data_IF_007124980410
#
_entry.id   IF_007124980410
#
_cell.length_a   1.000
_cell.length_b   1.000
_cell.length_c   1.000
_cell.angle_alpha   90.00
_cell.angle_beta   90.00
_cell.angle_gamma   90.00
#
_symmetry.space_group_name_H-M   'P 1'
#
loop_
_entity.id
_entity.type
_entity.pdbx_description
1 polymer ?
#
# COMPACT_ATOMS: atom_id res chain seq x y z
N UNK A 1 17.22 9.34 -38.28
CA UNK A 1 16.26 9.96 -37.53
C UNK A 1 16.63 9.29 -35.91
N UNK A 2 17.12 10.15 -35.06
CA UNK A 2 17.20 9.83 -33.70
C UNK A 2 16.62 10.04 -32.93
N UNK A 3 15.78 9.13 -32.40
CA UNK A 3 15.22 8.64 -31.55
C UNK A 3 15.78 9.48 -29.85
N UNK A 4 15.65 10.71 -29.40
CA UNK A 4 15.94 10.98 -28.20
C UNK A 4 15.07 10.38 -27.01
N UNK A 5 15.57 9.58 -26.68
CA UNK A 5 14.75 8.72 -25.41
C UNK A 5 14.65 10.17 -24.37
N UNK A 6 13.93 9.85 -23.31
CA UNK A 6 13.07 11.14 -23.02
C UNK A 6 13.72 11.09 -21.51
N UNK A 7 14.70 11.68 -20.70
CA UNK A 7 15.22 11.38 -19.56
C UNK A 7 15.18 11.60 -18.51
N UNK A 8 13.34 11.22 -18.25
CA UNK A 8 12.83 11.31 -16.94
C UNK A 8 12.13 9.91 -16.52
N UNK A 9 12.33 8.91 -17.39
CA UNK A 9 12.20 7.73 -16.89
C UNK A 9 13.09 6.64 -15.90
N UNK A 10 14.23 7.35 -16.18
CA UNK A 10 15.05 7.08 -15.32
C UNK A 10 15.38 7.83 -14.37
N UNK A 11 15.14 8.60 -14.03
CA UNK A 11 15.19 9.98 -12.65
C UNK A 11 13.60 9.06 -11.71
N UNK A 12 12.90 8.85 -12.62
CA UNK A 12 11.57 8.41 -11.55
C UNK A 12 11.63 6.60 -10.45
N UNK A 13 12.74 6.10 -11.70
CA UNK A 13 13.40 4.96 -10.58
C UNK A 13 14.25 4.87 -10.44
N UNK A 14 15.22 6.31 -10.20
CA UNK A 14 16.56 6.67 -9.51
C UNK A 14 15.74 6.71 -8.55
N UNK A 15 14.38 7.64 -8.51
CA UNK A 15 14.07 8.37 -6.70
C UNK A 15 13.21 7.28 -6.01
N UNK A 16 12.41 5.84 -6.95
CA UNK A 16 11.85 4.88 -5.91
C UNK A 16 13.19 4.15 -4.90
N UNK A 17 14.61 4.00 -5.94
CA UNK A 17 15.43 3.09 -5.63
C UNK A 17 16.34 3.63 -4.32
N UNK A 18 16.29 5.00 -4.67
CA UNK A 18 16.64 6.00 -3.77
C UNK A 18 16.20 6.37 -2.09
N UNK A 19 14.79 6.39 -2.99
CA UNK A 19 13.99 6.09 -1.26
C UNK A 19 14.12 4.85 -0.63
N UNK A 20 13.79 3.56 -1.76
CA UNK A 20 14.26 1.86 -0.68
C UNK A 20 15.78 2.23 0.14
N UNK A 21 16.58 2.60 -0.57
CA UNK A 21 17.86 2.74 -0.17
C UNK A 21 18.31 3.46 1.23
N UNK A 22 17.36 4.69 1.46
CA UNK A 22 17.86 5.25 2.48
C UNK A 22 17.08 4.84 3.53
N UNK A 23 15.77 3.95 3.27
CA UNK A 23 15.24 3.13 4.39
C UNK A 23 16.23 2.37 5.17
N UNK A 24 17.28 1.52 4.55
CA UNK A 24 18.07 0.43 4.74
C UNK A 24 18.87 1.16 6.19
N UNK A 25 19.26 2.19 6.71
CA UNK A 25 19.91 2.68 7.67
C UNK A 25 19.52 3.52 8.86
N UNK A 26 17.92 4.26 8.63
CA UNK A 26 17.41 5.32 9.79
C UNK A 26 17.15 4.16 10.69
N UNK A 27 17.70 3.93 11.96
CA UNK A 27 17.37 3.43 13.33
C UNK A 27 15.96 4.33 13.67
N UNK A 28 14.94 3.94 13.59
CA UNK A 28 13.81 4.82 14.45
C UNK A 28 13.96 5.28 15.74
N UNK A 29 14.60 6.29 15.47
CA UNK A 29 14.25 7.38 17.10
C UNK A 29 12.91 7.91 17.15
N UNK A 30 12.42 7.92 18.17
CA UNK A 30 11.08 8.40 18.08
C UNK A 30 11.16 9.95 18.30
N UNK A 31 10.21 10.53 17.70
CA UNK A 31 10.22 12.02 17.61
C UNK A 31 9.44 12.09 18.69
N UNK A 32 9.66 12.07 20.23
CA UNK A 32 9.23 12.75 21.26
C UNK A 32 8.58 14.21 21.05
N UNK A 33 7.55 14.22 21.56
CA UNK A 33 6.98 15.83 21.66
C UNK A 33 7.93 16.19 23.06
N UNK A 34 8.24 17.81 22.65
CA UNK A 34 9.32 18.18 24.22
C UNK A 34 10.79 17.30 24.34
N UNK A 35 11.26 16.86 23.49
CA UNK A 35 12.74 17.01 23.51
C UNK A 35 13.08 15.85 25.25
N UNK A 36 12.38 14.81 25.66
CA UNK A 36 12.83 13.78 26.68
C UNK A 36 13.56 13.25 26.40
N UNK A 37 14.71 12.80 26.81
CA UNK A 37 15.96 11.58 26.68
C UNK A 37 14.97 10.20 26.79
N UNK A 38 13.54 9.87 27.02
CA UNK A 38 13.50 8.46 27.12
C UNK A 38 11.55 8.91 27.00
N UNK A 39 11.54 8.46 25.66
CA UNK A 39 9.86 8.23 25.42
C UNK A 39 9.28 6.71 24.81
N UNK A 40 8.05 6.95 26.46
CA UNK A 40 7.18 5.48 26.35
C UNK A 40 6.40 6.07 25.74
N UNK A 41 6.87 5.21 24.28
CA UNK A 41 5.70 5.55 23.21
C UNK A 41 4.41 4.13 23.64
N UNK A 42 3.41 4.53 24.10
CA UNK A 42 2.19 3.17 24.33
C UNK A 42 1.76 2.64 23.04
N UNK A 43 1.66 1.20 23.03
CA UNK A 43 0.75 1.15 22.09
C UNK A 43 -0.72 1.18 21.48
N UNK A 44 -1.19 2.27 22.25
CA UNK A 44 -2.05 3.03 21.81
C UNK A 44 -1.57 4.49 20.87
N UNK A 45 -0.57 5.04 20.79
CA UNK A 45 0.53 5.85 20.13
C UNK A 45 0.04 5.19 18.76
N UNK A 46 1.05 4.41 19.53
CA UNK A 46 1.80 3.50 17.75
C UNK A 46 0.43 3.20 17.26
N UNK A 47 -1.11 2.41 17.06
CA UNK A 47 -2.40 2.57 16.76
C UNK A 47 -2.52 4.06 16.00
N UNK A 48 -2.83 4.73 16.74
CA UNK A 48 -2.81 6.08 16.82
C UNK A 48 -2.40 6.62 15.71
N UNK A 49 -1.17 6.70 15.24
CA UNK A 49 -0.20 6.81 14.14
C UNK A 49 -0.79 5.92 13.22
N UNK A 50 -0.44 4.33 13.29
CA UNK A 50 -0.82 3.58 12.44
C UNK A 50 -1.67 3.91 11.19
N UNK A 51 -3.41 4.01 12.20
CA UNK A 51 -4.42 4.40 11.89
C UNK A 51 -4.56 5.53 10.87
N UNK A 52 -3.44 6.73 11.22
CA UNK A 52 -3.64 7.95 10.48
C UNK A 52 -3.05 7.94 9.03
N UNK A 53 -2.16 7.35 9.06
CA UNK A 53 -1.44 6.57 7.83
C UNK A 53 -1.76 6.42 7.30
N UNK A 54 -2.17 5.28 7.33
CA UNK A 54 -3.48 4.09 6.71
C UNK A 54 -4.33 5.14 5.60
N UNK A 55 -5.17 5.45 6.88
CA UNK A 55 -5.72 6.32 6.22
C UNK A 55 -5.52 7.76 5.43
N UNK A 56 -4.62 7.98 5.51
CA UNK A 56 -4.17 9.24 4.61
C UNK A 56 -3.63 7.91 3.21
N UNK A 57 -2.54 7.18 3.19
CA UNK A 57 -2.39 6.20 2.35
C UNK A 57 -3.18 6.23 1.47
N UNK A 58 -4.59 5.26 1.72
CA UNK A 58 -5.56 5.07 1.45
C UNK A 58 -6.60 5.79 0.47
N UNK A 59 -6.85 7.41 0.68
CA UNK A 59 -7.32 8.43 0.47
C UNK A 59 -6.38 8.75 -0.50
N UNK A 60 -5.19 9.16 -0.35
CA UNK A 60 -4.08 9.56 -2.00
C UNK A 60 -3.90 8.32 -2.84
N UNK A 61 -4.39 7.13 -2.46
CA UNK A 61 -4.25 5.65 -3.52
C UNK A 61 -5.55 6.02 -4.20
N UNK A 62 -6.67 6.73 -3.39
CA UNK A 62 -8.45 6.71 -4.05
C UNK A 62 -7.87 7.86 -5.01
N UNK A 63 -7.45 8.88 -4.91
CA UNK A 63 -7.21 10.00 -5.61
C UNK A 63 -6.34 10.25 -6.68
N UNK A 64 -5.32 9.18 -6.54
CA UNK A 64 -4.44 9.04 -7.75
C UNK A 64 -5.23 8.12 -8.85
N UNK A 65 -6.01 6.93 -8.17
CA UNK A 65 -6.39 6.09 -9.13
C UNK A 65 -7.56 7.08 -9.71
N UNK A 66 -8.64 7.87 -9.15
CA UNK A 66 -9.50 8.46 -9.83
C UNK A 66 -8.44 9.22 -11.13
N UNK A 67 -7.88 10.08 -10.64
CA UNK A 67 -7.41 10.79 -11.68
C UNK A 67 -6.88 10.38 -12.73
N UNK A 68 -5.83 9.35 -12.57
CA UNK A 68 -5.83 8.52 -13.56
C UNK A 68 -6.78 7.86 -14.20
N UNK A 69 -7.73 7.57 -13.82
CA UNK A 69 -9.35 7.05 -14.75
C UNK A 69 -10.00 7.86 -15.29
N UNK A 70 -10.11 9.46 -14.92
CA UNK A 70 -10.85 9.94 -15.50
C UNK A 70 -9.91 10.62 -16.86
N UNK A 71 -8.22 10.82 -16.60
CA UNK A 71 -7.50 10.89 -17.76
C UNK A 71 -7.23 10.40 -18.73
N UNK A 72 -7.24 8.73 -18.31
CA UNK A 72 -6.60 8.01 -19.58
C UNK A 72 -7.46 6.90 -19.79
N UNK A 73 -8.39 6.28 -19.22
CA UNK A 73 -9.69 5.32 -19.41
C UNK A 73 -10.76 5.18 -19.46
N UNK A 74 -11.27 6.76 -18.77
CA UNK A 74 -12.33 6.67 -19.12
C UNK A 74 -13.34 6.39 -20.59
N UNK A 75 -14.36 5.41 -20.26
CA UNK A 75 -14.65 4.88 -22.03
C UNK A 75 -14.11 3.60 -22.58
N UNK A 76 -13.01 3.24 -22.01
CA UNK A 76 -12.22 2.12 -22.49
C UNK A 76 -12.10 0.69 -22.17
N UNK A 77 -13.09 0.69 -21.51
CA UNK A 77 -13.62 -0.70 -20.62
C UNK A 77 -12.52 -1.28 -19.69
N UNK A 78 -11.07 -0.87 -19.94
CA UNK A 78 -10.21 -1.11 -18.69
C UNK A 78 -10.52 -1.98 -16.88
N UNK A 79 -11.91 -1.90 -16.59
CA UNK A 79 -12.30 -2.19 -15.34
C UNK A 79 -12.80 -3.65 -15.53
N UNK A 80 -13.15 -3.92 -16.73
CA UNK A 80 -13.06 -5.63 -16.14
C UNK A 80 -11.71 -6.25 -16.55
N UNK A 81 -10.79 -5.96 -17.18
CA UNK A 81 -9.61 -6.33 -16.99
C UNK A 81 -8.52 -6.47 -15.51
N UNK A 82 -9.18 -5.69 -14.31
CA UNK A 82 -8.55 -5.40 -13.20
C UNK A 82 -9.53 -6.42 -12.53
N UNK A 83 -10.68 -7.12 -12.64
CA UNK A 83 -10.89 -8.17 -11.42
C UNK A 83 -10.26 -9.54 -11.62
N UNK A 84 -10.00 -9.09 -9.83
CA UNK A 84 -8.83 -10.33 -9.94
C UNK A 84 -7.64 -10.20 -9.83
N UNK A 85 -6.57 -9.32 -10.66
CA UNK A 85 -5.74 -8.89 -11.12
C UNK A 85 -4.47 -8.65 -10.20
N UNK A 86 -4.92 -8.86 -9.14
CA UNK A 86 -4.21 -8.05 -7.73
C UNK A 86 -2.85 -9.42 -7.57
N UNK A 87 -1.84 -9.00 -7.01
CA UNK A 87 -0.65 -9.96 -6.74
C UNK A 87 -1.03 -10.76 -5.46
N UNK A 88 -1.67 -9.93 -4.45
CA UNK A 88 -2.42 -10.04 -3.28
C UNK A 88 -3.01 -11.33 -2.62
N UNK A 89 -4.15 -11.32 -4.56
CA UNK A 89 -5.20 -12.32 -4.23
C UNK A 89 -5.01 -13.40 -3.79
N UNK A 90 -3.93 -14.37 -3.69
CA UNK A 90 -3.53 -15.22 -3.30
C UNK A 90 -3.33 -15.53 -1.47
N UNK A 91 -3.27 -13.98 -0.68
CA UNK A 91 -3.24 -14.20 0.55
C UNK A 91 -4.88 -14.49 1.09
N UNK A 92 -4.82 -15.41 2.21
CA UNK A 92 -6.14 -15.42 2.56
C UNK A 92 -6.61 -14.34 3.94
N UNK A 93 -6.95 -13.06 2.84
CA UNK A 93 -7.09 -12.02 3.78
C UNK A 93 -8.60 -11.79 4.85
N UNK A 94 -9.17 -11.52 5.72
CA UNK A 94 -10.52 -11.56 6.03
C UNK A 94 -11.44 -10.84 4.98
N UNK A 95 -12.74 -11.28 4.75
CA UNK A 95 -13.58 -9.72 3.38
C UNK A 95 -14.26 -9.68 4.42
N UNK A 96 -14.89 -10.11 5.33
CA UNK A 96 -16.03 -9.13 6.18
C UNK A 96 -15.31 -9.37 7.96
N UNK A 97 -16.52 -8.54 8.90
CA UNK A 97 -16.18 -7.97 9.93
C UNK A 97 -15.86 -9.46 11.15
N UNK A 98 -16.70 -10.64 10.91
CA UNK A 98 -16.42 -11.76 11.41
C UNK A 98 -15.53 -12.36 11.50
N UNK A 99 -14.96 -12.81 10.12
CA UNK A 99 -13.44 -13.35 9.51
C UNK A 99 -12.23 -12.17 10.31
N UNK A 100 -12.49 -11.13 10.27
CA UNK A 100 -11.11 -10.05 10.88
C UNK A 100 -11.46 -10.62 12.41
N UNK A 101 -12.56 -10.51 12.97
CA UNK A 101 -12.62 -11.00 14.64
C UNK A 101 -11.93 -12.38 14.74
N UNK A 102 -11.99 -13.60 13.83
CA UNK A 102 -11.31 -14.87 14.12
C UNK A 102 -9.76 -14.73 14.06
N UNK A 103 -9.45 -13.66 13.59
CA UNK A 103 -8.01 -13.88 13.40
C UNK A 103 -7.35 -13.75 14.49
N UNK A 104 -6.16 -14.27 14.79
CA UNK A 104 -5.27 -14.67 16.29
C UNK A 104 -4.37 -14.18 16.18
N UNK A 105 -4.28 -12.91 17.31
CA UNK A 105 -3.22 -11.93 17.10
C UNK A 105 -1.98 -12.57 18.39
N UNK A 106 -0.91 -12.82 17.88
CA UNK A 106 0.11 -13.35 18.64
C UNK A 106 1.55 -12.70 18.70
N UNK A 107 1.79 -12.55 19.77
CA UNK A 107 2.96 -11.50 20.62
C UNK A 107 4.07 -12.30 19.76
N UNK A 108 4.40 -13.74 19.65
CA UNK A 108 5.15 -14.27 19.15
C UNK A 108 5.35 -15.11 17.97
N UNK A 109 5.74 -14.06 17.28
CA UNK A 109 5.55 -14.59 15.72
C UNK A 109 6.85 -14.24 14.93
N UNK A 110 7.04 -15.90 14.77
CA UNK A 110 8.37 -16.80 14.04
C UNK A 110 8.44 -15.54 12.62
N UNK A 111 9.68 -14.77 12.66
CA UNK A 111 9.99 -14.09 11.15
C UNK A 111 10.49 -15.32 9.81
N UNK A 112 9.34 -15.37 9.53
CA UNK A 112 8.98 -16.30 8.32
C UNK A 112 8.12 -15.45 7.72
N UNK A 113 8.97 -14.34 6.55
CA UNK A 113 8.45 -13.49 5.59
C UNK A 113 8.16 -13.81 4.13
N UNK A 114 6.63 -15.01 4.30
CA UNK A 114 6.39 -15.57 3.22
C UNK A 114 5.18 -14.42 2.60
N UNK A 115 5.56 -13.21 1.58
CA UNK A 115 4.64 -12.41 1.13
C UNK A 115 4.51 -12.80 -0.57
N UNK A 116 3.83 -12.38 -1.19
CA UNK A 116 3.50 -12.79 -2.87
C UNK A 116 4.09 -12.07 -3.43
N UNK A 117 4.71 -12.24 -4.40
CA UNK A 117 5.85 -11.35 -5.08
C UNK A 117 4.99 -10.98 -6.39
N UNK A 118 5.18 -9.93 -6.39
CA UNK A 118 5.07 -9.06 -7.58
C UNK A 118 5.81 -8.94 -8.86
N UNK A 119 5.17 -8.99 -10.25
CA UNK A 119 6.29 -9.30 -10.88
C UNK A 119 6.00 -8.90 -12.67
N UNK A 120 4.89 -8.12 -12.04
CA UNK A 120 4.03 -7.14 -13.13
C UNK A 120 5.12 -6.08 -14.12
N UNK A 121 6.54 -5.48 -13.90
CA UNK A 121 7.39 -4.67 -14.43
C UNK A 121 7.56 -4.73 -15.46
N UNK A 122 7.52 -5.88 -16.56
CA UNK A 122 7.68 -6.07 -17.95
C UNK A 122 6.31 -4.83 -18.37
N UNK A 123 4.88 -5.36 -17.94
CA UNK A 123 3.68 -5.19 -18.36
C UNK A 123 3.69 -3.60 -18.17
N UNK A 124 4.19 -2.83 -17.20
CA UNK A 124 4.48 -1.60 -17.20
C UNK A 124 5.34 -0.40 -18.18
N UNK A 125 6.39 -1.22 -19.18
CA UNK A 125 7.11 -0.88 -19.84
C UNK A 125 6.82 -1.41 -21.10
N UNK A 126 5.97 -1.66 -21.47
CA UNK A 126 5.48 -2.19 -22.84
C UNK A 126 5.40 -1.03 -23.61
N UNK A 127 5.63 -0.95 -25.19
CA UNK A 127 5.84 -0.13 -25.98
C UNK A 127 4.32 0.29 -26.34
N UNK A 128 3.51 -0.71 -26.49
CA UNK A 128 2.14 -0.52 -26.37
C UNK A 128 1.22 -0.15 -25.70
N UNK A 129 0.63 1.20 -26.04
CA UNK A 129 -0.19 2.19 -25.01
C UNK A 129 -0.81 1.72 -24.36
N UNK A 130 -2.05 0.54 -24.74
CA UNK A 130 -2.85 0.35 -24.37
C UNK A 130 -2.42 -0.56 -23.50
N UNK A 131 -1.77 -2.11 -23.33
CA UNK A 131 -1.68 -2.63 -22.57
C UNK A 131 -0.53 -2.09 -21.29
N UNK A 132 0.06 -0.93 -21.84
CA UNK A 132 0.72 -0.56 -20.37
C UNK A 132 -0.38 0.48 -19.96
N UNK A 133 -0.96 1.06 -20.28
CA UNK A 133 -1.93 1.80 -20.08
C UNK A 133 -3.49 0.44 -18.94
N UNK A 134 -3.27 -0.09 -19.36
CA UNK A 134 -4.71 -1.28 -18.68
C UNK A 134 -3.16 -1.88 -17.56
N UNK A 135 -2.19 -1.71 -17.37
CA UNK A 135 -0.90 -2.22 -16.49
C UNK A 135 -1.15 -1.58 -15.31
N UNK A 136 -1.28 -0.02 -15.76
CA UNK A 136 -0.97 0.77 -14.56
C UNK A 136 -2.22 1.30 -13.70
N UNK A 137 -3.54 1.04 -14.45
CA UNK A 137 -4.90 0.69 -14.28
C UNK A 137 -4.97 -0.36 -13.22
N UNK A 138 -4.83 -1.29 -13.48
CA UNK A 138 -4.71 -2.99 -13.05
C UNK A 138 -3.73 -2.40 -11.51
N UNK A 139 -2.39 -2.30 -11.20
CA UNK A 139 -1.52 -1.59 -10.34
C UNK A 139 -2.36 -0.71 -9.59
N UNK A 140 -2.76 0.53 -10.24
CA UNK A 140 -3.80 1.72 -9.07
C UNK A 140 -4.99 1.37 -8.53
N UNK A 141 -5.22 0.23 -9.33
CA UNK A 141 -6.83 -0.22 -8.69
C UNK A 141 -6.43 -1.76 -7.47
N UNK A 142 -5.55 -2.09 -7.40
CA UNK A 142 -4.93 -2.49 -6.42
C UNK A 142 -4.56 -2.25 -5.17
N UNK A 143 -3.77 -0.90 -5.61
CA UNK A 143 -3.01 -0.41 -4.55
C UNK A 143 -4.18 0.18 -3.55
N UNK A 144 -4.83 1.05 -4.39
CA UNK A 144 -6.44 1.33 -3.82
C UNK A 144 -6.93 0.69 -3.11
N UNK A 145 -7.18 -0.71 -3.38
CA UNK A 145 -7.85 -2.05 -2.60
C UNK A 145 -7.13 -2.45 -1.66
N UNK A 146 -5.72 -3.00 -1.69
CA UNK A 146 -5.13 -3.17 -0.34
C UNK A 146 -4.98 -2.11 0.56
N UNK A 147 -4.50 -0.49 0.03
CA UNK A 147 -4.37 0.21 1.02
C UNK A 147 -5.75 0.42 1.74
N UNK A 148 -7.13 0.37 1.41
CA UNK A 148 -8.15 0.02 2.18
C UNK A 148 -8.47 -0.75 3.02
N UNK A 149 -7.83 -1.91 2.52
CA UNK A 149 -8.20 -2.97 3.65
C UNK A 149 -7.00 -3.11 4.74
N UNK A 150 -5.86 -3.02 4.68
CA UNK A 150 -4.97 -2.45 5.68
C UNK A 150 -5.57 -1.34 6.65
N UNK A 151 -6.32 0.07 5.97
CA UNK A 151 -6.25 1.02 7.21
C UNK A 151 -7.85 0.35 7.90
N UNK A 152 -8.95 -0.71 7.16
CA UNK A 152 -9.65 -0.91 7.79
C UNK A 152 -9.33 -2.10 8.88
N UNK A 153 -7.88 -2.80 8.25
CA UNK A 153 -7.72 -4.18 9.28
C UNK A 153 -7.19 -3.44 10.95
N UNK A 154 -6.50 -2.36 10.47
CA UNK A 154 -5.53 -1.36 11.72
C UNK A 154 -6.64 -1.15 12.28
N UNK A 155 -7.93 -0.31 12.23
CA UNK A 155 -9.28 0.05 12.72
C UNK A 155 -9.34 -1.10 13.09
N UNK A 156 -10.04 -2.16 12.90
CA UNK A 156 -10.14 -3.34 13.93
C UNK A 156 -9.47 -3.98 14.69
N UNK A 157 -7.72 -3.96 14.60
CA UNK A 157 -7.11 -4.28 15.34
C UNK A 157 -6.85 -3.43 16.70
N UNK A 158 -6.73 -2.48 16.75
CA UNK A 158 -7.00 -1.08 17.24
C UNK A 158 -8.11 -1.33 18.37
N UNK A 159 -9.12 -1.19 17.88
CA UNK A 159 -10.44 -1.34 18.61
C UNK A 159 -10.52 -2.78 19.14
N UNK A 160 -10.21 -3.98 18.98
CA UNK A 160 -9.76 -5.09 19.77
C UNK A 160 -8.57 -5.30 20.79
N UNK A 161 -7.50 -4.65 20.45
CA UNK A 161 -6.44 -5.08 21.29
C UNK A 161 -6.44 -3.77 22.59
N UNK A 162 -7.00 -2.24 22.22
CA UNK A 162 -6.92 -1.55 22.79
C UNK A 162 -8.44 -1.31 23.63
N UNK A 163 -9.49 -1.57 23.17
CA UNK A 163 -10.98 -1.55 23.52
C UNK A 163 -11.93 -2.49 23.51
N UNK A 164 -11.20 -3.68 23.58
CA UNK A 164 -11.23 -5.14 23.60
C UNK A 164 -12.69 -4.87 23.09
N UNK A 165 -12.73 -4.51 21.81
CA UNK A 165 -14.26 -4.75 20.75
C UNK A 165 -15.36 -3.52 21.03
N UNK A 166 -14.66 -2.20 22.13
CA UNK A 166 -16.01 -1.65 22.23
C UNK A 166 -15.30 -0.40 21.99
N UNK A 167 -15.35 -0.15 20.88
CA UNK A 167 -14.90 1.46 19.83
C UNK A 167 -16.59 1.70 19.46
#
# INVERSE_FOLDING_TARGET
>A
MNIKGSPWKGSLLLLLVSNLLLCQNVAPLPVCPGGAARCQVTLRDLFDRAVILSHYIHNLSSEMFSEFDKRYTHGRGFITRAINSCHTSSLPTPEDKEQAQQINVHPETKENEIYPVWTGLPSLQMADEESRLSAYYNLLHCLRRDSHKIDNYLKLLKCRIIHNNNC
#
